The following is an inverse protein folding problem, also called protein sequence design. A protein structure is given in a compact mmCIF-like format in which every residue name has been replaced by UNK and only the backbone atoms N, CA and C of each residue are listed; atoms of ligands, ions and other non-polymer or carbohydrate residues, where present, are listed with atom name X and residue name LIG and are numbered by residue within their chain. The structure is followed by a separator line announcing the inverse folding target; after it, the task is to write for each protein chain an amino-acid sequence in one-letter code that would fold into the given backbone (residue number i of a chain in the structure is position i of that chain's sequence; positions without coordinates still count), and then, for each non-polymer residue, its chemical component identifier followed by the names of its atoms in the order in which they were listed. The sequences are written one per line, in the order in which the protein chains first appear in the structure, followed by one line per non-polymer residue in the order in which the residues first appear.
data_IF_912899622284
#
_entry.id   IF_912899622284
#
_cell.length_a   1.000
_cell.length_b   1.000
_cell.length_c   1.000
_cell.angle_alpha   90.00
_cell.angle_beta   90.00
_cell.angle_gamma   90.00
#
_symmetry.space_group_name_H-M   'P 1'
#
loop_
_entity.id
_entity.type
_entity.pdbx_description
1 polymer ?
#
# COMPACT_ATOMS: atom_id res chain seq x y z
N UNK A 1 12.63 14.27 4.76
CA UNK A 1 13.17 13.23 3.77
C UNK A 1 12.65 12.11 4.26
N UNK A 2 12.44 11.30 5.41
CA UNK A 2 12.09 10.05 5.40
C UNK A 2 10.32 10.41 4.70
N UNK A 3 9.60 11.33 5.21
CA UNK A 3 8.00 11.28 4.73
C UNK A 3 7.87 11.27 3.12
N UNK A 4 9.14 11.54 2.38
CA UNK A 4 9.07 11.92 0.71
C UNK A 4 9.69 10.55 0.61
N UNK A 5 10.55 9.22 0.80
CA UNK A 5 10.60 8.32 0.64
C UNK A 5 9.92 7.19 0.78
N UNK A 6 9.18 7.07 1.81
CA UNK A 6 8.12 6.67 2.49
C UNK A 6 6.92 7.00 1.30
N UNK A 7 6.64 7.96 0.97
CA UNK A 7 5.90 8.59 -0.43
C UNK A 7 5.76 7.59 -1.64
N UNK A 8 7.25 7.49 -2.32
CA UNK A 8 7.59 6.76 -2.90
C UNK A 8 7.51 5.00 -2.91
N UNK A 9 7.57 4.48 -1.71
CA UNK A 9 7.18 3.00 -1.39
C UNK A 9 5.91 2.95 -1.80
N UNK A 10 4.99 3.76 -0.96
CA UNK A 10 3.14 3.93 -1.22
C UNK A 10 3.31 3.97 -2.75
N UNK A 11 3.49 4.83 -3.46
CA UNK A 11 3.33 4.61 -5.40
C UNK A 11 3.97 3.50 -5.75
N UNK A 12 4.67 2.50 -5.35
CA UNK A 12 5.43 1.44 -6.13
C UNK A 12 4.24 0.63 -5.68
N UNK A 13 3.88 0.57 -4.54
CA UNK A 13 2.72 -0.56 -3.67
C UNK A 13 1.61 -0.34 -4.69
N UNK A 14 1.30 0.48 -5.20
CA UNK A 14 -0.08 0.97 -5.97
C UNK A 14 -0.04 1.05 -7.20
N UNK A 15 1.40 0.53 -7.89
CA UNK A 15 1.92 0.08 -9.03
C UNK A 15 1.45 -1.49 -9.13
N UNK A 16 1.42 -1.87 -7.99
CA UNK A 16 1.47 -3.63 -8.10
C UNK A 16 0.18 -3.84 -8.36
N UNK A 17 -1.17 -3.46 -8.17
CA UNK A 17 -2.63 -3.69 -8.60
C UNK A 17 -2.57 -3.52 -10.13
N UNK A 18 -1.56 -2.48 -10.81
CA UNK A 18 -1.71 -2.28 -12.37
C UNK A 18 -1.05 -3.23 -13.27
N UNK A 19 0.18 -3.44 -12.38
CA UNK A 19 1.27 -4.05 -13.11
C UNK A 19 0.94 -5.64 -12.80
N UNK A 20 1.41 -6.80 -13.50
CA UNK A 20 1.80 -8.12 -13.16
C UNK A 20 3.29 -8.38 -12.90
N UNK A 21 3.46 -8.39 -11.35
CA UNK A 21 4.69 -8.20 -10.68
C UNK A 21 4.75 -9.44 -9.81
N UNK A 22 6.37 -10.10 -9.65
CA UNK A 22 6.86 -11.25 -9.59
C UNK A 22 6.10 -11.08 -7.76
N UNK A 23 5.35 -12.02 -7.60
CA UNK A 23 4.96 -12.41 -6.17
C UNK A 23 5.62 -11.86 -4.79
N UNK A 24 6.87 -12.00 -4.69
CA UNK A 24 8.00 -11.96 -3.69
C UNK A 24 8.14 -10.72 -3.68
N UNK A 25 7.74 -10.02 -5.29
CA UNK A 25 7.98 -8.46 -4.72
C UNK A 25 6.77 -7.78 -3.99
N UNK A 26 5.42 -8.09 -4.15
CA UNK A 26 3.94 -8.00 -3.97
C UNK A 26 3.99 -8.30 -2.55
N UNK A 27 4.49 -9.24 -2.32
CA UNK A 27 4.65 -10.25 -0.71
C UNK A 27 5.56 -8.87 0.07
N UNK A 28 6.22 -8.37 -0.48
CA UNK A 28 7.46 -7.37 0.00
C UNK A 28 6.88 -5.94 0.42
N UNK A 29 5.78 -5.47 -0.68
CA UNK A 29 5.41 -4.26 -0.81
C UNK A 29 3.74 -4.38 0.31
N UNK A 30 3.28 -5.86 0.21
CA UNK A 30 2.56 -5.72 1.23
C UNK A 30 3.10 -5.44 2.37
N UNK A 31 4.35 -6.55 2.86
CA UNK A 31 4.85 -6.52 4.42
C UNK A 31 5.06 -4.71 5.09
N UNK A 32 5.42 -4.28 3.53
CA UNK A 32 5.92 -2.76 3.66
C UNK A 32 4.81 -2.01 4.37
N UNK A 33 3.69 -1.85 3.61
CA UNK A 33 2.23 -1.62 4.08
C UNK A 33 1.95 -1.74 5.50
N UNK A 34 1.55 -3.33 5.79
CA UNK A 34 1.09 -3.32 7.16
C UNK A 34 2.41 -3.10 8.34
N UNK A 35 3.56 -3.15 8.20
CA UNK A 35 4.76 -2.89 8.98
C UNK A 35 4.72 -0.51 9.22
N UNK A 36 4.25 -0.34 8.04
CA UNK A 36 4.30 1.25 7.79
C UNK A 36 2.70 1.51 8.79
N UNK A 37 1.58 0.92 8.21
CA UNK A 37 0.26 1.11 8.71
C UNK A 37 0.19 0.86 10.45
N UNK A 38 1.18 -0.42 10.87
CA UNK A 38 1.02 -0.50 12.19
C UNK A 38 1.97 0.71 13.04
N UNK A 39 3.20 1.20 12.90
CA UNK A 39 3.85 2.10 13.05
C UNK A 39 3.29 3.04 13.36
N UNK A 40 2.25 3.90 12.37
CA UNK A 40 1.84 5.06 12.30
C UNK A 40 0.28 4.56 13.03
N UNK A 41 -0.69 3.98 12.80
CA UNK A 41 -1.82 3.27 14.09
C UNK A 41 -1.77 3.56 15.31
N UNK A 42 -0.23 3.38 15.60
CA UNK A 42 0.07 3.54 17.23
C UNK A 42 -0.28 4.91 17.57
N UNK A 43 0.31 5.65 16.67
CA UNK A 43 0.36 7.36 16.89
C UNK A 43 -0.84 7.72 16.61
N UNK A 44 -2.25 7.38 16.74
CA UNK A 44 -3.23 7.60 16.54
C UNK A 44 -3.80 8.37 14.92
N UNK A 45 -3.39 7.80 14.39
CA UNK A 45 -3.58 7.85 13.03
C UNK A 45 -4.02 6.96 12.16
N UNK A 46 -5.65 7.25 12.37
CA UNK A 46 -6.75 6.45 11.22
C UNK A 46 -6.27 5.75 10.40
N UNK A 47 -5.59 7.29 9.25
CA UNK A 47 -5.45 6.69 8.18
C UNK A 47 -5.07 5.74 7.42
N UNK A 48 -3.79 5.26 8.85
CA UNK A 48 -2.68 4.57 8.55
C UNK A 48 -3.43 2.97 8.46
N UNK A 49 -4.80 2.65 9.35
CA UNK A 49 -5.61 1.15 9.30
C UNK A 49 -5.84 1.01 8.12
N UNK A 50 -6.04 2.02 6.89
CA UNK A 50 -6.06 1.59 5.74
C UNK A 50 -5.14 0.96 4.90
N UNK A 51 -3.55 1.16 5.33
CA UNK A 51 -2.47 0.68 4.89
C UNK A 51 -2.44 -0.39 5.31
N UNK A 52 -2.43 -0.71 6.43
CA UNK A 52 -2.55 -2.33 7.02
C UNK A 52 -3.97 -3.20 6.37
N UNK A 53 -5.30 -2.74 5.76
CA UNK A 53 -6.01 -3.07 5.56
C UNK A 53 -5.49 -3.36 3.68
N UNK A 54 -4.79 -2.56 2.61
CA UNK A 54 -4.62 -2.57 1.68
C UNK A 54 -3.50 -3.28 1.86
N UNK A 55 -2.40 -3.75 2.59
CA UNK A 55 -1.30 -4.82 2.70
C UNK A 55 -1.57 -6.14 2.99
N UNK A 56 -3.22 -6.37 3.62
CA UNK A 56 -3.11 -7.59 3.69
C UNK A 56 -3.91 -7.74 2.22
N UNK A 57 -4.57 -6.77 1.80
CA UNK A 57 -4.99 -7.13 0.35
C UNK A 57 -4.30 -7.96 -0.39
N UNK A 58 -3.28 -6.88 -0.75
CA UNK A 58 -1.73 -7.41 -1.42
C UNK A 58 -1.75 -8.73 -1.51
N UNK A 59 -1.55 -9.22 0.08
CA UNK A 59 -1.48 -10.78 0.30
C UNK A 59 -2.15 -11.56 -0.06
N UNK A 60 -3.65 -11.33 -0.14
CA UNK A 60 -4.66 -11.87 -0.80
C UNK A 60 -4.13 -11.83 -2.29
N UNK A 61 -4.13 -10.59 -2.72
CA UNK A 61 -4.19 -10.35 -4.14
C UNK A 61 -2.78 -11.48 -5.06
N UNK A 62 -2.01 -11.49 -3.99
CA UNK A 62 -0.62 -12.19 -4.47
C UNK A 62 -0.91 -13.78 -4.54
N UNK A 63 -2.27 -14.35 -4.36
CA UNK A 63 -2.16 -15.48 -4.25
C UNK A 63 -3.25 -15.79 -5.75
N UNK A 64 -3.66 -14.95 -6.57
CA UNK A 64 -4.32 -14.58 -7.78
C UNK A 64 -6.03 -13.76 -7.06
N UNK A 65 -6.42 -13.75 -6.23
CA UNK A 65 -7.84 -13.35 -5.48
C UNK A 65 -7.45 -12.04 -5.48
N UNK A 66 -7.81 -11.50 -7.23
CA UNK A 66 -8.06 -9.45 -7.28
C UNK A 66 -9.90 -9.36 -7.25
N UNK A 67 -10.26 -8.54 -6.75
CA UNK A 67 -11.47 -7.73 -6.90
C UNK A 67 -10.70 -6.69 -7.56
N UNK A 68 -11.43 -6.23 -8.92
CA UNK A 68 -11.50 -5.25 -9.64
C UNK A 68 -11.66 -4.15 -8.74
N UNK A 69 -12.63 -3.39 -8.33
CA UNK A 69 -12.98 -2.32 -7.42
C UNK A 69 -12.36 -2.00 -6.37
N UNK A 70 -11.73 -2.99 -5.08
CA UNK A 70 -10.62 -2.94 -4.10
C UNK A 70 -9.49 -2.40 -4.81
N UNK A 71 -9.13 -3.15 -5.93
CA UNK A 71 -7.42 -2.82 -6.66
C UNK A 71 -7.34 -1.59 -7.29
N UNK A 72 -8.55 -0.92 -7.46
CA UNK A 72 -8.44 -0.22 -8.08
C UNK A 72 -8.59 0.92 -6.97
N UNK A 73 -9.49 1.08 -6.25
CA UNK A 73 -9.86 2.07 -4.97
C UNK A 73 -8.72 1.85 -3.76
N UNK A 74 -7.75 0.62 -3.81
CA UNK A 74 -6.52 0.72 -3.13
C UNK A 74 -5.20 1.43 -3.50
N UNK A 75 -5.17 1.54 -4.97
CA UNK A 75 -4.38 1.78 -5.67
C UNK A 75 -5.10 3.96 -6.06
N UNK A 76 -5.28 4.21 -6.41
CA UNK A 76 -6.15 5.55 -5.94
C UNK A 76 -5.90 5.99 -4.72
N UNK A 77 -6.12 5.13 -3.26
CA UNK A 77 -6.01 5.73 -2.38
C UNK A 77 -4.21 6.03 -2.28
N UNK A 78 -3.60 4.56 -2.32
CA UNK A 78 -2.37 4.87 -2.47
C UNK A 78 -1.57 5.73 -2.64
N UNK A 79 -1.73 5.94 -4.59
CA UNK A 79 -1.05 6.87 -4.77
C UNK A 79 -1.73 8.54 -4.61
N UNK A 80 -2.84 8.66 -3.62
CA UNK A 80 -3.11 10.08 -3.21
C UNK A 80 -2.45 10.19 -2.50
N UNK A 81 -2.17 9.44 -1.24
CA UNK A 81 -1.48 9.08 0.03
C UNK A 81 0.33 9.20 -0.82
N UNK A 82 0.45 8.99 -0.89
CA UNK A 82 1.75 9.19 -1.52
C UNK A 82 2.34 10.80 -2.32
N UNK A 83 1.39 10.67 -3.21
CA UNK A 83 1.21 12.82 -3.87
C UNK A 83 1.37 13.56 -2.27
N UNK A 84 0.58 13.47 -1.27
CA UNK A 84 0.45 14.34 -0.31
C UNK A 84 1.59 14.08 0.23
N UNK A 85 2.43 12.94 0.30
CA UNK A 85 3.99 13.10 1.06
C UNK A 85 5.25 14.26 0.47
N UNK A 86 4.59 14.42 -0.67
CA UNK A 86 5.69 15.40 -0.99
C UNK A 86 5.57 17.04 -1.29
N UNK A 87 4.26 17.47 -0.51
CA UNK A 87 3.17 18.67 -0.29
C UNK A 87 4.12 19.00 1.09
#
# INVERSE_FOLDING_TARGET
MIAKALGVLDFFSAVMFLIPMPRTIILLAATYLIIKGLLFAIGDDFISYFDIAIGIYLIIFSFGLSVTILSVVSALFLLQKGLLSFI
#
